data_IF_964470694710
#
_entry.id   IF_964470694710
#
_cell.length_a   1.000
_cell.length_b   1.000
_cell.length_c   1.000
_cell.angle_alpha   90.00
_cell.angle_beta   90.00
_cell.angle_gamma   90.00
#
_symmetry.space_group_name_H-M   'P 1'
#
loop_
_entity.id
_entity.type
_entity.pdbx_description
1 polymer ?
#
# COMPACT_ATOMS: atom_id res chain seq x y z
N UNK A 1 -4.94 30.66 0.47
CA UNK A 1 -5.12 29.72 2.13
C UNK A 1 -4.81 30.57 3.22
N UNK A 2 -5.62 30.70 3.48
CA UNK A 2 -5.29 31.20 5.10
C UNK A 2 -5.08 30.27 6.46
N UNK A 3 -3.93 30.20 6.45
CA UNK A 3 -3.30 29.23 7.67
C UNK A 3 -2.06 29.94 8.30
N UNK A 4 -1.41 30.47 7.25
CA UNK A 4 -0.15 31.14 8.11
C UNK A 4 -0.02 32.26 8.69
N UNK A 5 -1.15 32.72 9.38
CA UNK A 5 -1.56 33.57 10.45
C UNK A 5 -2.17 33.26 12.02
N UNK A 6 -1.79 32.29 12.50
CA UNK A 6 -1.89 31.43 13.91
C UNK A 6 -0.74 30.66 13.97
N UNK A 7 0.68 30.84 13.93
CA UNK A 7 1.86 30.11 14.67
C UNK A 7 1.72 28.79 14.80
N UNK A 8 0.29 27.97 14.71
CA UNK A 8 0.43 26.29 14.28
C UNK A 8 1.45 26.04 12.82
N UNK A 9 2.68 26.11 13.25
CA UNK A 9 3.57 25.17 12.13
C UNK A 9 2.95 23.88 11.99
N UNK A 10 2.28 23.93 10.79
CA UNK A 10 2.07 22.59 10.23
C UNK A 10 2.18 21.17 10.74
N UNK A 11 2.04 20.59 11.86
CA UNK A 11 2.74 19.22 12.23
C UNK A 11 3.32 18.22 10.96
N UNK A 12 4.53 18.45 11.07
CA UNK A 12 5.34 17.55 9.76
C UNK A 12 4.17 16.37 9.69
N UNK A 13 3.73 16.26 8.67
CA UNK A 13 2.86 15.12 8.11
C UNK A 13 3.85 13.88 8.47
N UNK A 14 3.66 13.34 9.40
CA UNK A 14 4.12 11.57 9.60
C UNK A 14 4.08 11.07 8.18
N UNK A 15 4.81 10.72 7.61
CA UNK A 15 5.14 10.12 6.03
C UNK A 15 5.03 11.44 5.30
N UNK A 16 5.58 12.75 5.33
CA UNK A 16 5.07 13.57 4.49
C UNK A 16 5.69 13.81 2.76
N UNK A 17 7.05 12.63 2.83
CA UNK A 17 7.42 12.27 1.61
C UNK A 17 6.65 11.74 0.63
N UNK A 18 5.45 11.09 0.97
CA UNK A 18 4.19 10.60 0.26
C UNK A 18 3.42 11.79 -0.44
N UNK A 19 3.94 13.01 -0.15
CA UNK A 19 3.52 14.49 -0.96
C UNK A 19 3.97 14.78 -1.96
N UNK A 20 5.66 14.09 -1.79
CA UNK A 20 6.32 14.74 -2.82
C UNK A 20 5.99 14.11 -4.10
N UNK A 21 6.53 14.68 -5.31
CA UNK A 21 6.23 14.29 -7.15
C UNK A 21 6.36 12.66 -6.90
N UNK A 22 7.58 11.98 -6.61
CA UNK A 22 8.12 10.69 -6.41
C UNK A 22 7.36 9.83 -5.41
N UNK A 23 7.00 10.59 -4.42
CA UNK A 23 6.48 9.78 -3.05
C UNK A 23 4.75 9.64 -3.97
N UNK A 24 4.21 10.71 -4.41
CA UNK A 24 2.75 10.27 -4.37
C UNK A 24 2.92 9.11 -6.46
N UNK A 25 3.37 9.10 -7.17
CA UNK A 25 4.13 8.54 -8.32
C UNK A 25 3.91 7.00 -8.02
N UNK A 26 5.04 6.60 -7.33
CA UNK A 26 5.27 5.49 -6.83
C UNK A 26 4.10 4.82 -6.17
N UNK A 27 3.90 5.58 -4.82
CA UNK A 27 2.48 4.64 -4.25
C UNK A 27 1.40 4.59 -5.02
N UNK A 28 1.26 5.70 -6.15
CA UNK A 28 0.18 5.18 -6.73
C UNK A 28 0.02 3.87 -7.83
N UNK A 29 1.51 3.77 -8.80
CA UNK A 29 1.64 2.60 -9.45
C UNK A 29 2.28 1.48 -8.34
N UNK A 30 2.16 1.19 -7.23
CA UNK A 30 1.68 0.10 -6.02
C UNK A 30 0.63 0.07 -5.87
N UNK A 31 -0.21 1.10 -5.69
CA UNK A 31 -2.23 0.64 -5.56
C UNK A 31 -2.65 0.28 -7.48
N UNK A 32 -2.00 0.86 -7.78
CA UNK A 32 -2.69 0.26 -9.50
C UNK A 32 -2.31 -1.62 -9.25
N UNK A 33 -0.84 -1.57 -9.33
CA UNK A 33 -0.28 -3.26 -9.19
C UNK A 33 -1.50 -4.35 -8.24
N UNK A 34 -1.59 -3.48 -6.85
CA UNK A 34 -2.03 -4.58 -5.79
C UNK A 34 -3.65 -4.56 -6.28
N UNK A 35 -4.49 -2.90 -6.98
CA UNK A 35 -5.68 -3.63 -7.55
C UNK A 35 -5.51 -4.64 -8.55
N UNK A 36 -4.61 -4.36 -9.55
CA UNK A 36 -5.08 -5.66 -10.70
C UNK A 36 -4.63 -6.76 -10.07
N UNK A 37 -3.80 -7.44 -9.19
CA UNK A 37 -3.39 -8.34 -8.73
C UNK A 37 -5.06 -9.21 -7.71
N UNK A 38 -6.18 -8.33 -7.67
CA UNK A 38 -7.40 -8.69 -7.18
C UNK A 38 -8.48 -9.51 -8.16
N UNK A 39 -7.65 -8.98 -9.17
CA UNK A 39 -8.07 -9.44 -10.42
C UNK A 39 -7.69 -10.72 -11.37
N UNK A 40 -6.39 -11.37 -11.18
CA UNK A 40 -5.49 -12.19 -11.47
C UNK A 40 -5.84 -13.16 -10.47
N UNK A 41 -5.31 -14.73 -10.73
CA UNK A 41 -5.42 -15.60 -9.97
C UNK A 41 -3.65 -16.39 -10.51
N UNK A 42 -3.55 -17.44 -9.87
CA UNK A 42 -2.18 -17.78 -9.84
C UNK A 42 -0.83 -17.26 -10.37
N UNK A 43 -0.08 -17.69 -11.30
CA UNK A 43 1.26 -16.85 -11.38
C UNK A 43 1.06 -15.60 -11.85
N UNK A 44 -0.11 -15.05 -12.56
CA UNK A 44 -0.51 -13.74 -12.52
C UNK A 44 -1.06 -12.84 -11.52
N UNK A 45 -1.36 -13.13 -10.77
CA UNK A 45 -1.61 -12.41 -8.93
C UNK A 45 -0.21 -12.44 -8.57
N UNK A 46 0.79 -13.38 -8.71
CA UNK A 46 1.99 -13.60 -8.29
C UNK A 46 3.08 -12.50 -8.93
N UNK A 47 2.62 -12.33 -9.96
CA UNK A 47 3.60 -11.62 -11.08
C UNK A 47 3.12 -9.57 -10.53
N UNK A 48 1.34 -9.54 -10.69
CA UNK A 48 0.87 -8.00 -9.64
C UNK A 48 2.05 -8.15 -7.93
N UNK A 49 1.35 -9.05 -7.46
CA UNK A 49 2.12 -8.32 -6.13
C UNK A 49 3.47 -8.53 -5.92
N UNK A 50 3.96 -8.76 -6.87
CA UNK A 50 5.62 -9.02 -7.11
C UNK A 50 6.13 -7.33 -7.92
N UNK A 51 5.16 -6.99 -8.84
CA UNK A 51 5.03 -5.33 -9.19
C UNK A 51 4.58 -4.42 -7.90
N UNK A 52 3.99 -5.07 -7.70
CA UNK A 52 3.10 -3.94 -6.26
C UNK A 52 4.69 -3.52 -5.25
N UNK A 53 4.93 -4.64 -4.96
CA UNK A 53 6.21 -4.77 -3.70
C UNK A 53 7.65 -4.24 -4.32
N UNK A 54 7.87 -4.21 -5.44
CA UNK A 54 9.02 -3.59 -6.39
C UNK A 54 8.88 -2.32 -6.25
N UNK A 55 7.40 -1.85 -6.42
CA UNK A 55 7.17 -0.10 -6.45
C UNK A 55 7.32 0.16 -4.88
N UNK A 56 7.02 -0.75 -4.18
CA UNK A 56 6.85 0.34 -2.90
C UNK A 56 8.91 0.03 -2.48
N UNK A 57 9.58 -0.92 -2.39
CA UNK A 57 10.96 -0.75 -2.08
C UNK A 57 11.34 0.13 -2.96
N UNK A 58 10.93 0.37 -4.57
CA UNK A 58 11.81 1.81 -5.34
C UNK A 58 11.13 3.00 -4.19
N UNK A 59 10.07 3.27 -4.14
CA UNK A 59 9.89 4.11 -3.56
C UNK A 59 10.57 4.63 -2.41
N UNK A 60 10.61 3.71 -1.48
CA UNK A 60 11.34 3.83 0.28
C UNK A 60 12.36 3.64 -0.01
N UNK A 61 13.44 3.38 -1.15
CA UNK A 61 14.99 4.04 -1.61
C UNK A 61 14.97 5.13 -1.92
N UNK A 62 13.83 5.69 -2.08
CA UNK A 62 13.96 7.05 -2.19
C UNK A 62 14.40 7.80 -1.00
N UNK A 63 13.39 7.86 -0.40
CA UNK A 63 13.35 8.35 1.57
C UNK A 63 13.38 7.26 2.43
N UNK A 64 15.04 7.79 2.70
CA UNK A 64 15.68 6.76 4.02
C UNK A 64 14.74 7.27 5.28
N UNK A 65 14.97 5.80 5.73
CA UNK A 65 14.51 6.17 7.48
C UNK A 65 13.06 6.19 7.55
N UNK A 66 11.98 6.32 6.44
CA UNK A 66 10.53 6.31 6.07
C UNK A 66 9.88 4.87 6.61
N UNK A 67 10.67 4.06 6.43
CA UNK A 67 9.55 2.63 6.59
C UNK A 67 9.08 2.73 7.94
N UNK A 68 9.56 2.70 9.00
CA UNK A 68 8.90 2.12 10.65
C UNK A 68 7.68 2.92 10.61
N UNK A 69 7.93 4.59 10.47
CA UNK A 69 6.66 5.49 10.19
C UNK A 69 5.48 5.16 9.27
N UNK A 70 5.69 4.76 7.91
CA UNK A 70 4.94 4.20 6.80
C UNK A 70 4.13 2.68 7.79
N UNK A 71 4.93 1.67 8.34
CA UNK A 71 4.58 0.27 8.56
C UNK A 71 3.64 0.86 10.05
N UNK A 72 3.95 1.83 10.84
CA UNK A 72 3.28 1.31 12.19
C UNK A 72 1.67 2.73 11.78
N UNK A 73 1.47 3.61 10.42
CA UNK A 73 0.57 3.55 10.02
C UNK A 73 -0.32 3.20 9.09
N UNK A 74 0.39 2.28 8.62
CA UNK A 74 -0.56 1.08 8.18
C UNK A 74 -1.09 0.11 9.35
N UNK A 75 -0.11 -0.03 9.98
CA UNK A 75 -0.66 -1.39 11.09
C UNK A 75 -1.56 -0.71 12.33
N UNK A 76 -1.99 0.73 12.43
CA UNK A 76 -2.82 1.13 13.34
C UNK A 76 -4.37 1.52 12.29
N UNK A 77 -4.14 2.53 11.15
CA UNK A 77 -5.23 3.01 10.79
C UNK A 77 -5.59 2.42 9.63
N UNK A 78 -4.54 1.49 9.13
CA UNK A 78 -4.65 0.58 7.66
C UNK A 78 -5.60 -1.10 7.48
N UNK A 79 -4.98 -1.10 9.21
CA UNK A 79 -5.78 -2.41 9.78
C UNK A 79 -6.79 -2.51 10.31
N UNK A 80 -8.12 -0.80 10.99
CA UNK A 80 -8.44 -0.46 10.92
C UNK A 80 -9.39 -0.81 9.97
N UNK A 81 -8.85 0.51 8.32
CA UNK A 81 -9.39 0.40 7.37
C UNK A 81 -9.82 -1.46 7.07
N UNK A 82 -8.91 -1.93 6.73
CA UNK A 82 -8.75 -3.24 6.45
C UNK A 82 -10.26 -4.01 7.18
N UNK A 83 -9.84 -4.00 8.46
CA UNK A 83 -11.16 -4.76 9.21
C UNK A 83 -12.72 -4.49 9.23
N UNK A 84 -12.60 -2.68 8.32
CA UNK A 84 -14.12 -2.30 8.09
C UNK A 84 -14.69 -3.18 7.13
N UNK A 85 -13.96 -2.89 5.91
CA UNK A 85 -13.45 -3.75 4.85
C UNK A 85 -14.47 -5.06 5.09
N UNK A 86 -14.07 -5.75 5.99
CA UNK A 86 -14.48 -6.93 5.92
C UNK A 86 -15.69 -7.09 6.77
N UNK A 87 -16.18 -6.57 7.70
CA UNK A 87 -17.49 -5.96 8.15
C UNK A 87 -18.29 -5.87 7.23
N UNK A 88 -18.33 -5.07 6.10
CA UNK A 88 -18.98 -4.48 5.54
C UNK A 88 -19.17 -5.14 4.22
N UNK A 89 -18.56 -6.29 3.62
CA UNK A 89 -18.86 -6.78 2.34
C UNK A 89 -18.84 -8.48 3.31
N UNK A 90 -20.13 -9.26 2.22
CA UNK A 90 -20.32 -10.17 2.31
C UNK A 90 -19.70 -11.63 1.88
N UNK A 91 -18.92 -11.36 0.81
CA UNK A 91 -18.21 -12.20 0.09
C UNK A 91 -16.44 -11.89 -0.50
N UNK A 92 -15.72 -12.63 -0.10
CA UNK A 92 -14.22 -12.52 -1.12
C UNK A 92 -14.39 -11.44 -2.29
N UNK A 93 -15.75 -12.00 -3.15
CA UNK A 93 -15.41 -10.74 -4.52
C UNK A 93 -16.11 -10.11 -4.15
N UNK A 94 -17.13 -9.68 -3.05
CA UNK A 94 -17.05 -8.01 -2.75
C UNK A 94 -16.38 -6.94 -2.33
N UNK A 95 -15.05 -8.16 -1.50
CA UNK A 95 -14.30 -7.08 -0.70
C UNK A 95 -13.31 -6.85 -1.71
N UNK A 96 -13.03 -7.67 -2.98
CA UNK A 96 -12.22 -7.83 -4.02
C UNK A 96 -12.59 -6.49 -5.26
N UNK A 97 -13.94 -6.20 -4.88
CA UNK A 97 -14.23 -5.37 -6.15
C UNK A 97 -14.65 -3.78 -5.45
N UNK A 98 -14.70 -3.95 -4.20
CA UNK A 98 -14.86 -2.66 -3.19
C UNK A 98 -13.79 -2.07 -2.69
N UNK A 99 -12.54 -2.78 -2.58
CA UNK A 99 -11.27 -3.06 -2.38
C UNK A 99 -10.25 -2.06 -3.45
N UNK A 100 -10.77 -2.70 -4.94
CA UNK A 100 -10.52 -2.28 -6.23
C UNK A 100 -10.81 -1.10 -6.83
N UNK A 101 -12.04 -0.66 -6.01
CA UNK A 101 -12.47 0.57 -6.40
C UNK A 101 -12.04 1.68 -5.38
N UNK A 102 -12.03 1.55 -4.21
CA UNK A 102 -11.36 1.94 -3.16
C UNK A 102 -9.37 3.05 -3.80
N UNK A 103 -9.25 1.58 -4.19
CA UNK A 103 -7.53 2.30 -4.90
C UNK A 103 -7.69 2.75 -5.77
N UNK A 104 -8.43 2.95 -6.74
CA UNK A 104 -8.57 3.23 -8.36
C UNK A 104 -9.37 4.82 -7.73
N UNK A 105 -9.89 4.81 -6.66
CA UNK A 105 -10.38 6.47 -5.98
C UNK A 105 -9.55 7.24 -5.05
N UNK A 106 -8.36 6.66 -4.88
CA UNK A 106 -7.29 7.23 -3.55
C UNK A 106 -6.63 8.64 -4.34
N UNK A 107 -6.26 8.79 -5.83
CA UNK A 107 -6.04 9.82 -6.22
C UNK A 107 -6.58 11.17 -6.12
N UNK A 108 -7.96 10.76 -6.56
CA UNK A 108 -8.85 12.21 -6.53
C UNK A 108 -9.84 12.54 -4.82
N UNK A 109 -9.64 11.16 -4.05
CA UNK A 109 -10.31 11.28 -2.78
C UNK A 109 -9.21 11.95 -1.93
N UNK A 110 -8.31 12.09 -2.05
CA UNK A 110 -6.84 12.14 -1.00
C UNK A 110 -5.72 13.14 -1.29
N UNK A 111 -6.23 14.13 -0.70
CA UNK A 111 -5.22 15.91 -1.04
C UNK A 111 -3.93 15.28 -0.18
N UNK A 112 -3.49 14.81 0.23
CA UNK A 112 -2.63 14.68 1.24
C UNK A 112 -2.22 13.00 1.67
N UNK A 113 -1.25 12.53 1.07
CA UNK A 113 -0.92 11.02 1.07
C UNK A 113 -0.56 10.46 2.45
N UNK A 114 0.63 11.18 3.29
CA UNK A 114 1.34 10.97 4.46
C UNK A 114 0.64 10.82 5.38
N UNK A 115 -0.54 11.39 5.87
CA UNK A 115 -1.60 11.09 6.62
C UNK A 115 -2.78 10.12 6.69
N UNK A 116 -3.24 9.23 5.09
CA UNK A 116 -4.16 8.93 4.96
C UNK A 116 -3.81 7.86 3.75
N UNK A 117 -2.26 7.49 3.39
CA UNK A 117 -2.21 6.08 2.35
C UNK A 117 -2.64 4.91 3.01
N UNK A 118 -2.17 4.84 4.36
CA UNK A 118 -2.80 3.81 5.70
C UNK A 118 -4.47 2.96 5.26
N UNK A 119 -5.18 3.85 4.79
CA UNK A 119 -6.19 3.53 4.55
C UNK A 119 -6.72 3.13 3.24
N UNK A 120 -5.92 3.59 1.98
CA UNK A 120 -6.18 2.90 1.02
C UNK A 120 -5.13 1.33 1.04
N UNK A 121 -4.27 1.41 1.49
CA UNK A 121 -2.81 0.76 0.96
C UNK A 121 -3.41 -0.77 2.28
N UNK A 122 -3.98 -0.37 3.67
CA UNK A 122 -4.44 -1.32 4.35
C UNK A 122 -5.50 -2.78 3.94
N UNK A 123 -6.38 -2.01 3.36
CA UNK A 123 -7.38 -2.89 3.05
C UNK A 123 -6.88 -4.29 1.70
N UNK A 124 -5.86 -2.89 0.91
CA UNK A 124 -5.26 -4.27 -0.34
C UNK A 124 -4.34 -5.05 -0.06
N UNK A 125 -3.85 -4.85 1.17
CA UNK A 125 -2.36 -5.81 1.88
C UNK A 125 -3.20 -6.99 2.30
N UNK A 126 -4.32 -6.50 3.41
CA UNK A 126 -5.16 -7.20 4.04
C UNK A 126 -5.98 -8.28 3.15
N UNK A 127 -6.43 -7.84 1.87
CA UNK A 127 -7.32 -8.64 1.74
C UNK A 127 -6.58 -9.58 0.34
N UNK A 128 -5.21 -9.15 -0.03
CA UNK A 128 -4.19 -10.18 -0.91
C UNK A 128 -3.48 -11.23 -0.25
N UNK A 129 -3.31 -10.78 1.45
CA UNK A 129 -3.10 -11.91 2.36
C UNK A 129 -4.06 -12.88 3.21
N UNK A 130 -5.58 -12.47 2.75
CA UNK A 130 -6.33 -13.28 2.74
C UNK A 130 -6.66 -14.30 1.41
N UNK A 131 -6.29 -13.89 0.76
CA UNK A 131 -6.05 -14.96 -0.52
C UNK A 131 -5.22 -15.39 -0.33
N UNK A 132 -4.39 -15.40 0.31
CA UNK A 132 -2.85 -16.58 0.22
C UNK A 132 -3.07 -17.22 1.86
N UNK A 133 -3.57 -16.70 2.41
CA UNK A 133 -3.61 -17.46 4.11
C UNK A 133 -4.77 -17.01 4.67
N UNK A 134 -5.22 -17.86 5.22
CA UNK A 134 -6.27 -17.63 6.80
C UNK A 134 -5.96 -17.07 7.90
N UNK A 135 -4.69 -17.36 8.12
CA UNK A 135 -4.37 -17.27 9.80
C UNK A 135 -2.92 -16.38 9.43
N UNK A 136 -2.80 -15.10 8.84
CA UNK A 136 -2.03 -14.55 8.68
C UNK A 136 -1.70 -13.69 9.74
N UNK A 137 -3.25 -12.98 10.50
CA UNK A 137 -3.18 -12.01 11.25
C UNK A 137 -3.00 -12.64 12.55
N UNK A 138 -2.91 -13.91 13.05
CA UNK A 138 -2.95 -13.91 14.45
C UNK A 138 -1.20 -14.06 15.07
N UNK A 139 -0.18 -13.46 14.20
CA UNK A 139 1.26 -13.13 14.52
C UNK A 139 1.37 -11.28 14.01
N UNK A 140 0.30 -10.88 14.07
CA UNK A 140 0.92 -9.67 13.52
C UNK A 140 1.03 -8.62 15.02
N UNK A 141 1.79 -7.95 14.88
CA UNK A 141 2.74 -7.10 15.91
C UNK A 141 2.71 -5.17 15.48
N UNK A 142 2.73 -4.57 16.05
CA UNK A 142 2.92 -2.97 15.83
C UNK A 142 3.74 -2.83 14.99
N UNK A 143 5.05 -3.17 14.31
CA UNK A 143 6.21 -3.47 14.02
C UNK A 143 5.96 -4.20 12.67
N UNK A 144 4.86 -4.69 12.82
CA UNK A 144 4.59 -5.62 11.48
C UNK A 144 5.04 -5.10 9.84
N UNK A 145 5.44 -5.31 8.99
CA UNK A 145 5.55 -4.73 7.56
C UNK A 145 4.40 -5.91 6.80
N UNK A 146 3.80 -4.83 6.38
CA UNK A 146 2.74 -5.81 5.49
C UNK A 146 3.42 -6.43 3.99
N UNK A 147 3.86 -5.31 3.75
CA UNK A 147 5.14 -5.99 2.50
C UNK A 147 5.27 -7.09 2.24
N UNK A 148 6.21 -6.88 3.36
CA UNK A 148 7.34 -8.27 3.78
C UNK A 148 6.54 -9.58 4.08
N UNK A 149 5.44 -9.66 4.69
CA UNK A 149 4.04 -10.36 5.24
C UNK A 149 3.14 -11.09 3.86
N UNK A 150 2.91 -9.93 2.83
CA UNK A 150 2.71 -10.44 1.41
C UNK A 150 3.53 -11.33 0.73
N UNK A 151 5.12 -10.49 0.53
CA UNK A 151 5.94 -11.40 -0.06
C UNK A 151 6.34 -12.60 0.31
N UNK A 152 6.52 -13.21 1.58
CA UNK A 152 6.10 -14.33 2.27
C UNK A 152 5.19 -15.59 2.08
N UNK A 153 4.17 -14.91 1.91
CA UNK A 153 3.30 -15.51 1.60
C UNK A 153 2.14 -15.93 -0.13
N UNK A 154 3.26 -15.15 -0.76
CA UNK A 154 3.15 -15.30 -2.34
C UNK A 154 4.28 -15.85 -2.44
N UNK A 155 5.63 -16.00 -1.82
CA UNK A 155 6.86 -16.52 -2.12
C UNK A 155 7.20 -15.96 -3.24
N UNK A 156 7.15 -14.37 -2.90
CA UNK A 156 7.68 -13.67 -4.24
C UNK A 156 9.23 -13.25 -3.73
N UNK A 157 10.44 -13.01 -3.70
CA UNK A 157 11.58 -12.56 -4.00
C UNK A 157 11.58 -11.09 -3.85
N UNK A 158 11.64 -10.60 -2.71
CA UNK A 158 12.18 -9.02 -3.33
C UNK A 158 13.03 -8.44 -3.42
N UNK A 159 14.04 -7.82 -4.09
CA UNK A 159 15.23 -7.83 -4.43
C UNK A 159 15.75 -6.89 -3.38
N UNK A 160 17.37 -7.20 -3.17
CA UNK A 160 18.11 -6.25 -2.19
C UNK A 160 17.94 -4.99 -2.45
N UNK A 161 18.10 -4.81 -3.70
CA UNK A 161 18.33 -3.37 -4.71
C UNK A 161 17.23 -3.22 -5.58
N UNK A 162 17.13 -2.00 -5.60
CA UNK A 162 16.11 -1.64 -6.88
C UNK A 162 16.28 0.12 -7.69
N UNK A 163 15.91 -0.18 -9.01
CA UNK A 163 16.85 1.02 -9.49
C UNK A 163 15.28 1.77 -10.61
N UNK A 164 15.20 2.78 -10.80
CA UNK A 164 14.50 3.35 -11.51
C UNK A 164 14.01 2.93 -12.89
N UNK A 165 14.66 2.09 -13.72
CA UNK A 165 15.11 1.52 -15.04
C UNK A 165 14.03 0.59 -14.99
N UNK A 166 14.40 -0.48 -13.73
CA UNK A 166 13.65 -1.42 -13.79
C UNK A 166 12.11 -0.96 -13.10
N UNK A 167 11.83 -0.30 -12.23
CA UNK A 167 10.48 -0.05 -12.03
C UNK A 167 10.14 0.80 -13.24
N UNK A 168 10.40 1.55 -14.29
CA UNK A 168 9.44 2.25 -15.10
C UNK A 168 9.53 0.65 -15.79
N UNK A 169 10.05 0.14 -16.53
CA UNK A 169 9.62 -1.21 -17.17
C UNK A 169 8.37 -1.77 -16.61
N UNK A 170 9.05 -2.36 -15.28
CA UNK A 170 7.25 -2.98 -15.03
C UNK A 170 5.79 -2.11 -14.96
N UNK A 171 6.54 -1.00 -14.66
CA UNK A 171 5.07 -0.19 -14.78
C UNK A 171 4.75 0.10 -15.98
N UNK A 172 5.17 -0.22 -17.01
CA UNK A 172 4.86 -0.40 -18.32
C UNK A 172 4.27 -1.47 -18.61
N UNK A 173 4.55 -2.71 -18.26
CA UNK A 173 3.77 -4.24 -18.46
C UNK A 173 2.76 -4.14 -17.66
N UNK A 174 2.46 -3.39 -16.53
CA UNK A 174 1.36 -3.35 -15.72
C UNK A 174 0.02 -3.19 -15.45
#
# INVERSE_FOLDING_TARGET
RVQAGIGLKPADAQNGHLDSLEGRIWLQIEWRALEHAFWQQGEERMRDVADALYFRNYRRSLFPATETNENALEMNEGMAEYTGFKLSTSSPEEYAVAVAAWLRSAPTRTPSYGRSFAYTSGPAYGGLLDAASKDWRTRLTPATNLGQLLARAYGVQVPAGTNKAEALRRAELS
#
